data_IF_626049621578
#
_entry.id   IF_626049621578
#
_cell.length_a   1.000
_cell.length_b   1.000
_cell.length_c   1.000
_cell.angle_alpha   90.00
_cell.angle_beta   90.00
_cell.angle_gamma   90.00
#
_symmetry.space_group_name_H-M   'P 1'
#
loop_
_entity.id
_entity.type
_entity.pdbx_description
1 polymer ?
#
# COMPACT_ATOMS: atom_id res chain seq x y z
N UNK A 1 1.69 -21.19 2.12
CA UNK A 1 0.73 -20.14 1.94
C UNK A 1 -0.66 -20.95 1.32
N UNK A 2 -1.37 -20.78 1.64
CA UNK A 2 -2.45 -21.72 0.93
C UNK A 2 -3.16 -20.92 -0.21
N UNK A 3 -3.52 -21.61 -1.17
CA UNK A 3 -3.49 -21.56 -2.82
C UNK A 3 -4.69 -20.54 -2.71
N UNK A 4 -4.49 -19.52 -3.59
CA UNK A 4 -5.89 -18.17 -3.77
C UNK A 4 -6.16 -17.49 -2.74
N UNK A 5 -5.16 -17.95 -1.72
CA UNK A 5 -5.61 -16.73 -0.16
C UNK A 5 -4.80 -15.45 -0.65
N UNK A 6 -5.56 -14.04 0.27
CA UNK A 6 -4.35 -13.24 0.38
C UNK A 6 -3.85 -13.26 1.52
N UNK A 7 -2.91 -13.92 1.93
CA UNK A 7 -2.08 -14.10 3.38
C UNK A 7 -1.87 -12.58 4.33
N UNK A 8 -2.08 -12.95 5.63
CA UNK A 8 -2.27 -11.70 6.66
C UNK A 8 -1.02 -10.90 7.18
N UNK A 9 0.29 -11.65 6.53
CA UNK A 9 1.93 -11.07 6.79
C UNK A 9 1.92 -10.81 5.59
N UNK A 10 1.90 -9.87 4.91
CA UNK A 10 1.78 -9.18 3.70
C UNK A 10 3.23 -8.79 2.89
N UNK A 11 4.24 -9.37 2.63
CA UNK A 11 5.32 -8.72 2.17
C UNK A 11 4.78 -7.21 1.18
N UNK A 12 5.25 -6.01 0.86
CA UNK A 12 4.80 -5.32 0.19
C UNK A 12 6.23 -4.28 -0.06
N UNK A 13 6.35 -3.66 -1.22
CA UNK A 13 7.03 -3.06 -2.09
C UNK A 13 6.82 -1.58 -1.49
N UNK A 14 7.88 -0.49 -0.92
CA UNK A 14 7.56 1.12 -1.18
C UNK A 14 8.89 1.63 -2.26
N UNK A 15 8.25 2.79 -2.99
CA UNK A 15 8.81 3.08 -3.98
C UNK A 15 8.77 4.91 -3.09
N UNK A 16 9.66 5.70 -2.98
CA UNK A 16 9.42 7.08 -3.06
C UNK A 16 10.34 7.55 -3.57
N UNK A 17 9.75 8.00 -5.15
CA UNK A 17 10.34 8.41 -6.07
C UNK A 17 10.73 10.16 -5.93
N UNK A 18 10.01 10.54 -4.88
CA UNK A 18 10.92 12.02 -4.60
C UNK A 18 12.35 12.26 -3.89
N UNK A 19 12.69 10.84 -3.31
CA UNK A 19 14.00 10.49 -3.35
C UNK A 19 15.73 10.87 -3.88
N UNK A 20 14.66 10.41 -5.04
CA UNK A 20 15.32 10.40 -6.59
C UNK A 20 15.42 11.99 -7.08
N UNK A 21 14.01 11.94 -7.75
CA UNK A 21 13.58 13.42 -8.85
C UNK A 21 12.50 14.09 -7.50
N UNK A 22 13.28 15.14 -6.47
CA UNK A 22 12.74 16.14 -6.23
C UNK A 22 11.43 16.72 -6.70
N UNK A 23 11.53 16.80 -7.84
CA UNK A 23 10.03 16.99 -8.92
C UNK A 23 8.63 15.94 -9.03
N UNK A 24 9.04 15.08 -8.24
CA UNK A 24 7.97 14.10 -7.97
C UNK A 24 6.91 14.50 -6.95
N UNK A 25 7.38 15.40 -6.19
CA UNK A 25 6.18 15.93 -5.07
C UNK A 25 6.54 17.53 -4.26
N UNK A 26 5.61 18.13 -3.99
CA UNK A 26 5.80 19.28 -3.35
C UNK A 26 6.73 19.41 -2.32
N UNK A 27 7.62 20.66 -2.49
CA UNK A 27 8.90 20.78 -0.99
C UNK A 27 8.16 20.43 0.35
N UNK A 28 9.28 19.67 0.57
CA UNK A 28 8.74 19.06 2.03
C UNK A 28 8.14 17.74 2.10
N UNK A 29 7.29 17.68 1.17
CA UNK A 29 6.47 16.05 0.96
C UNK A 29 7.32 14.93 0.13
N UNK A 30 6.55 13.85 0.13
CA UNK A 30 6.89 12.57 -0.78
C UNK A 30 6.13 11.84 -1.68
N UNK A 31 6.54 11.84 -2.85
CA UNK A 31 5.78 11.17 -3.70
C UNK A 31 5.86 9.71 -3.03
N UNK A 32 4.64 8.72 -2.43
CA UNK A 32 5.07 7.16 -1.99
C UNK A 32 4.39 6.34 -2.87
N UNK A 33 4.71 4.90 -3.53
CA UNK A 33 4.06 3.83 -4.02
C UNK A 33 4.19 3.35 -3.40
N UNK A 34 3.01 1.87 -2.98
CA UNK A 34 3.39 0.76 -2.30
C UNK A 34 2.87 -0.18 -3.10
N UNK A 35 3.18 -1.42 -3.32
CA UNK A 35 2.80 -2.59 -4.56
C UNK A 35 2.79 -3.80 -3.11
N UNK A 36 1.63 -4.05 -3.31
CA UNK A 36 1.37 -5.30 -2.53
C UNK A 36 0.66 -7.19 -3.21
N UNK A 37 1.75 -7.59 -3.34
CA UNK A 37 1.42 -9.11 -4.33
C UNK A 37 0.38 -9.63 -3.78
N UNK A 38 -0.66 -10.05 -4.54
CA UNK A 38 -1.49 -10.74 -4.61
C UNK A 38 -2.01 -11.86 -4.98
N UNK A 39 -2.78 -13.21 -5.21
CA UNK A 39 -2.50 -14.43 -6.22
C UNK A 39 -3.36 -13.29 -7.04
N UNK A 40 -3.33 -14.16 -8.20
CA UNK A 40 -3.80 -13.78 -9.49
C UNK A 40 -5.22 -14.02 -9.42
N UNK A 41 -5.96 -13.20 -10.37
CA UNK A 41 -7.34 -12.81 -9.93
C UNK A 41 -8.30 -14.06 -10.49
N UNK A 42 -7.82 -14.73 -11.39
CA UNK A 42 -8.17 -15.79 -11.86
C UNK A 42 -8.79 -17.24 -10.38
N UNK A 43 -7.41 -16.97 -9.69
CA UNK A 43 -7.30 -18.02 -8.97
C UNK A 43 -7.64 -17.43 -7.29
N UNK A 44 -8.35 -16.19 -7.80
CA UNK A 44 -9.24 -15.50 -6.19
C UNK A 44 -10.61 -15.81 -6.52
N UNK A 45 -11.54 -16.37 -5.95
CA UNK A 45 -12.62 -16.53 -6.08
C UNK A 45 -13.27 -15.03 -6.31
N UNK A 46 -15.19 -15.18 -6.02
CA UNK A 46 -15.30 -14.24 -6.02
C UNK A 46 -15.22 -13.04 -4.59
N UNK A 47 -14.20 -12.19 -5.14
CA UNK A 47 -13.51 -10.93 -4.40
C UNK A 47 -14.07 -9.49 -4.78
N UNK A 48 -14.23 -8.71 -3.94
CA UNK A 48 -14.74 -7.47 -4.12
C UNK A 48 -13.55 -6.54 -4.01
N UNK A 49 -12.78 -6.30 -4.88
CA UNK A 49 -11.91 -5.48 -4.77
C UNK A 49 -11.54 -4.28 -4.55
N UNK A 50 -12.56 -3.49 -4.52
CA UNK A 50 -12.74 -2.57 -3.72
C UNK A 50 -12.59 -2.38 -1.87
N UNK A 51 -13.22 -3.61 -1.44
CA UNK A 51 -13.39 -3.19 0.18
C UNK A 51 -11.83 -4.37 0.15
N UNK A 52 -11.05 -5.34 -0.85
CA UNK A 52 -10.39 -5.51 -0.13
C UNK A 52 -8.67 -4.92 -0.13
N UNK A 53 -9.22 -4.11 -1.40
CA UNK A 53 -8.15 -3.36 -1.48
C UNK A 53 -7.91 -1.73 -0.28
N UNK A 54 -9.32 -1.77 0.15
CA UNK A 54 -8.86 -0.87 1.31
C UNK A 54 -8.52 -1.93 2.93
N UNK A 55 -8.94 -2.88 3.03
CA UNK A 55 -8.68 -3.66 3.95
C UNK A 55 -6.72 -4.05 3.58
N UNK A 56 -6.33 -4.06 2.20
CA UNK A 56 -5.15 -4.20 2.12
C UNK A 56 -4.09 -3.39 2.50
N UNK A 57 -4.68 -2.10 2.38
CA UNK A 57 -4.28 -0.69 2.93
C UNK A 57 -4.11 -0.37 4.38
N UNK A 58 -4.83 -0.98 4.78
CA UNK A 58 -5.04 -0.86 6.54
C UNK A 58 -4.11 -1.53 6.86
N UNK A 59 -3.76 -2.94 6.59
CA UNK A 59 -2.82 -3.74 7.16
C UNK A 59 -1.40 -3.34 6.59
N UNK A 60 -0.86 -2.46 5.73
CA UNK A 60 -0.07 -1.86 5.21
C UNK A 60 0.41 -1.18 6.23
N UNK A 61 -0.66 0.06 6.31
CA UNK A 61 -0.78 1.20 7.47
C UNK A 61 -0.17 0.73 8.44
N UNK A 62 -0.83 -0.29 8.93
CA UNK A 62 -0.30 -1.02 10.38
C UNK A 62 0.55 -1.70 10.54
N UNK A 63 1.60 -2.05 9.93
CA UNK A 63 3.01 -2.58 9.36
C UNK A 63 3.62 -1.37 9.11
N UNK A 64 3.24 -0.69 8.83
CA UNK A 64 4.25 0.57 8.90
C UNK A 64 4.54 1.41 10.58
N UNK A 65 2.98 1.48 11.02
CA UNK A 65 3.58 1.71 12.58
C UNK A 65 4.15 1.00 13.00
N UNK A 66 4.09 -0.59 13.17
CA UNK A 66 5.17 -1.26 13.71
C UNK A 66 6.37 -1.02 13.73
N UNK A 67 6.32 -0.45 12.11
CA UNK A 67 8.12 0.29 12.30
C UNK A 67 8.75 1.82 12.54
N UNK A 68 7.70 2.23 13.30
CA UNK A 68 7.39 3.64 13.72
C UNK A 68 7.59 4.51 12.42
N UNK A 69 6.62 4.08 11.03
CA UNK A 69 6.52 4.91 10.27
C UNK A 69 4.61 5.47 10.51
N UNK A 70 3.95 6.35 10.44
CA UNK A 70 3.14 7.05 10.95
C UNK A 70 2.52 8.03 9.77
N UNK A 71 1.63 7.13 8.93
CA UNK A 71 0.95 8.23 7.85
C UNK A 71 -0.45 8.17 8.07
N UNK A 72 -0.44 9.51 8.80
CA UNK A 72 -2.23 9.60 8.37
C UNK A 72 -3.19 10.54 7.72
N UNK A 73 -4.51 10.18 7.82
CA UNK A 73 -5.04 11.23 6.55
C UNK A 73 -4.84 12.42 6.63
N UNK A 74 -4.34 13.12 7.60
CA UNK A 74 -3.97 14.31 7.47
C UNK A 74 -2.47 14.93 6.51
N UNK A 75 -1.96 13.82 6.62
CA UNK A 75 -0.43 13.67 5.77
C UNK A 75 -0.52 13.91 4.41
N UNK A 76 -1.80 12.97 3.63
CA UNK A 76 -2.11 12.24 2.54
C UNK A 76 -2.38 14.04 1.89
N UNK A 77 -2.42 14.72 1.26
CA UNK A 77 -2.44 15.81 0.16
C UNK A 77 -3.24 15.37 -1.05
N UNK A 78 -2.64 13.97 -1.19
CA UNK A 78 -3.05 13.29 -3.04
C UNK A 78 -3.08 11.82 -2.60
N UNK A 79 -4.01 11.25 -3.49
CA UNK A 79 -4.15 9.79 -2.96
C UNK A 79 -5.33 9.26 -4.51
N UNK A 80 -4.27 8.58 -5.17
CA UNK A 80 -5.22 6.88 -6.53
C UNK A 80 -5.35 6.04 -5.62
N UNK A 81 -6.79 5.98 -5.44
CA UNK A 81 -7.40 4.76 -4.89
C UNK A 81 -7.74 4.34 -5.94
#
# INVERSE_FOLDING_TARGET
MKKGIIPDDLPFYVSVASNTDPGMAPKGKSAVFILVPVPLVSQTGHVNWQDESARLLERVQARLTVHRITIADSDIIHSKR
#
